data_IF_297797312357
#
_entry.id   IF_297797312357
#
_cell.length_a   1.000
_cell.length_b   1.000
_cell.length_c   1.000
_cell.angle_alpha   90.00
_cell.angle_beta   90.00
_cell.angle_gamma   90.00
#
_symmetry.space_group_name_H-M   'P 1'
#
loop_
_entity.id
_entity.type
_entity.pdbx_description
1 polymer ?
#
# COMPACT_ATOMS: atom_id res chain seq x y z
N UNK A 1 13.38 -1.86 -19.41
CA UNK A 1 12.32 -1.89 -18.04
C UNK A 1 11.43 -3.33 -18.61
N UNK A 2 11.52 -4.63 -18.14
CA UNK A 2 10.20 -5.68 -18.41
C UNK A 2 9.19 -5.46 -17.86
N UNK A 3 8.23 -5.74 -18.96
CA UNK A 3 6.81 -5.40 -19.08
C UNK A 3 6.83 -6.06 -17.38
N UNK A 4 4.95 -5.11 -17.14
CA UNK A 4 4.67 -5.31 -15.86
C UNK A 4 3.93 -7.11 -16.16
N UNK A 5 4.00 -7.84 -15.06
CA UNK A 5 3.27 -9.04 -14.95
C UNK A 5 2.84 -9.04 -13.80
N UNK A 6 1.26 -9.65 -13.66
CA UNK A 6 1.08 -10.07 -12.20
C UNK A 6 1.53 -11.28 -11.23
N UNK A 7 2.33 -11.35 -10.28
CA UNK A 7 2.15 -12.11 -9.61
C UNK A 7 1.72 -13.42 -9.46
N UNK A 8 2.09 -14.39 -9.87
CA UNK A 8 0.93 -15.96 -9.72
C UNK A 8 0.07 -15.81 -8.33
N UNK A 9 1.25 -15.80 -7.50
CA UNK A 9 0.57 -16.30 -5.77
C UNK A 9 1.01 -15.00 -4.72
N UNK A 10 0.23 -14.21 -4.79
CA UNK A 10 0.49 -12.86 -4.24
C UNK A 10 0.08 -12.98 -2.92
N UNK A 11 1.45 -12.34 -1.86
CA UNK A 11 1.05 -12.76 -0.57
C UNK A 11 0.50 -11.21 0.46
N UNK A 12 1.15 -10.39 -0.48
CA UNK A 12 1.54 -8.85 0.13
C UNK A 12 1.77 -8.29 -1.49
N UNK A 13 0.54 -6.99 -1.65
CA UNK A 13 0.58 -6.20 -2.77
C UNK A 13 -0.06 -4.80 -2.33
N UNK A 14 0.60 -3.74 -2.56
CA UNK A 14 0.10 -2.45 -2.40
C UNK A 14 -0.88 -1.81 -3.26
N UNK A 15 -1.74 -0.91 -3.39
CA UNK A 15 -2.63 -0.22 -4.19
C UNK A 15 -2.44 1.23 -3.48
N UNK A 16 -1.69 1.87 -4.07
CA UNK A 16 -2.13 3.59 -4.11
C UNK A 16 -3.16 4.12 -4.92
N UNK A 17 -4.08 4.56 -4.20
CA UNK A 17 -5.68 5.30 -4.95
C UNK A 17 -5.70 6.93 -4.39
N UNK A 18 -5.00 7.92 -5.99
CA UNK A 18 -5.19 8.97 -5.71
C UNK A 18 -3.99 9.42 -4.88
N UNK A 19 -3.20 8.62 -4.70
CA UNK A 19 -1.66 9.26 -4.16
C UNK A 19 -0.64 10.03 -4.88
N UNK A 20 -1.15 11.22 -4.74
CA UNK A 20 -0.17 12.05 -5.68
C UNK A 20 0.75 12.97 -5.13
N UNK A 21 1.02 13.04 -3.80
CA UNK A 21 2.50 13.29 -3.78
C UNK A 21 3.87 12.31 -4.03
N UNK A 22 4.66 12.80 -5.02
CA UNK A 22 6.10 11.84 -5.83
C UNK A 22 7.04 11.59 -4.39
N UNK A 23 6.93 12.36 -3.69
CA UNK A 23 7.73 11.48 -2.30
C UNK A 23 7.16 10.63 -1.47
N UNK A 24 5.65 10.78 -1.28
CA UNK A 24 5.06 9.52 -0.84
C UNK A 24 5.08 8.51 -1.10
N UNK A 25 4.76 8.46 -2.74
CA UNK A 25 4.74 7.23 -3.29
C UNK A 25 6.00 6.61 -3.57
N UNK A 26 7.13 7.43 -3.65
CA UNK A 26 8.40 6.65 -3.82
C UNK A 26 8.88 6.20 -2.16
N UNK A 27 8.59 6.58 -1.55
CA UNK A 27 8.90 5.91 0.14
C UNK A 27 8.31 5.02 0.25
N UNK A 28 6.75 4.73 -0.10
CA UNK A 28 5.98 3.60 0.04
C UNK A 28 6.62 2.43 -1.53
N UNK A 29 6.96 2.64 -2.09
CA UNK A 29 7.81 1.87 -2.89
C UNK A 29 9.11 0.99 -2.74
N UNK A 30 9.72 1.89 -1.54
CA UNK A 30 10.63 1.65 -0.98
C UNK A 30 10.62 0.95 0.06
N UNK A 31 9.50 1.18 0.76
CA UNK A 31 9.20 0.28 1.73
C UNK A 31 8.33 -0.76 1.49
N UNK A 32 7.56 -0.92 0.53
CA UNK A 32 7.14 -2.21 -0.14
C UNK A 32 7.79 -3.30 -0.48
N UNK A 33 8.94 -2.80 -1.40
CA UNK A 33 10.30 -3.66 -1.83
C UNK A 33 11.30 -3.67 -0.66
N UNK A 34 11.53 -3.36 0.60
CA UNK A 34 11.58 -3.90 2.20
C UNK A 34 10.65 -4.87 2.45
N UNK A 35 9.82 -4.40 2.86
CA UNK A 35 8.57 -5.64 3.11
C UNK A 35 8.50 -6.81 2.48
N UNK A 36 8.82 -7.15 1.38
CA UNK A 36 9.08 -8.02 0.70
C UNK A 36 7.54 -8.65 -0.37
N UNK A 37 7.19 -7.21 -0.60
CA UNK A 37 5.66 -6.97 -1.23
C UNK A 37 5.73 -7.43 -2.79
N UNK A 38 4.84 -8.18 -3.39
CA UNK A 38 4.94 -9.05 -4.58
C UNK A 38 4.19 -8.26 -5.26
N UNK A 39 3.91 -6.86 -5.41
CA UNK A 39 3.64 -5.57 -6.50
C UNK A 39 3.14 -4.28 -5.64
N UNK A 40 3.01 -3.14 -6.48
CA UNK A 40 2.51 -2.11 -6.48
C UNK A 40 1.24 -1.75 -7.37
N UNK A 41 0.51 -1.55 -7.03
CA UNK A 41 -0.64 -0.67 -7.97
C UNK A 41 -0.52 0.49 -7.72
N UNK A 42 -0.47 1.67 -8.99
CA UNK A 42 -0.90 2.89 -9.16
C UNK A 42 -2.18 2.82 -9.56
N UNK A 43 -3.30 3.60 -8.88
CA UNK A 43 -4.75 3.72 -9.06
C UNK A 43 -5.04 5.06 -9.12
N UNK A 44 -6.45 5.33 -9.87
CA UNK A 44 -6.94 6.91 -9.96
C UNK A 44 -5.76 7.68 -10.71
N UNK A 45 -5.55 8.79 -9.70
CA UNK A 45 -5.22 9.94 -10.22
C UNK A 45 -3.71 9.94 -9.47
N UNK A 46 -2.96 8.87 -9.43
CA UNK A 46 -1.79 8.86 -8.43
C UNK A 46 -0.63 9.18 -9.67
N UNK A 47 0.38 9.76 -8.61
CA UNK A 47 1.53 10.27 -9.39
C UNK A 47 2.08 9.29 -10.45
N UNK A 48 2.44 9.56 -11.36
CA UNK A 48 3.52 8.76 -12.25
C UNK A 48 4.61 8.38 -11.90
N UNK A 49 4.78 6.77 -11.59
CA UNK A 49 5.46 6.13 -10.81
C UNK A 49 7.66 6.59 -11.26
N UNK A 50 7.52 7.07 -12.31
CA UNK A 50 8.55 7.39 -13.35
C UNK A 50 9.08 8.85 -12.90
N UNK A 51 7.81 9.61 -12.47
CA UNK A 51 8.34 11.23 -11.89
C UNK A 51 9.79 10.93 -11.00
N UNK A 52 10.36 12.31 -11.36
CA UNK A 52 11.66 11.69 -10.85
C UNK A 52 11.94 11.92 -10.00
N UNK A 53 10.76 12.77 -8.76
CA UNK A 53 11.28 12.34 -7.14
C UNK A 53 10.24 11.79 -6.93
N UNK A 54 9.85 10.90 -7.50
CA UNK A 54 9.06 9.75 -7.15
C UNK A 54 10.35 8.58 -7.05
N UNK A 55 11.20 8.70 -8.13
CA UNK A 55 12.50 7.76 -8.36
C UNK A 55 13.39 7.74 -7.32
N UNK A 56 13.95 9.14 -7.09
CA UNK A 56 14.93 9.96 -6.21
C UNK A 56 14.20 9.15 -4.86
N UNK A 57 13.25 9.17 -4.65
CA UNK A 57 12.46 8.99 -3.21
C UNK A 57 12.52 7.37 -2.92
N UNK A 58 12.52 6.21 -4.19
CA UNK A 58 12.79 4.94 -4.06
C UNK A 58 14.41 4.10 -3.56
N UNK A 59 14.84 4.92 -3.35
CA UNK A 59 16.59 5.00 -2.90
C UNK A 59 16.55 3.16 -4.48
N UNK A 60 16.61 3.25 -5.50
CA UNK A 60 16.87 2.27 -5.91
C UNK A 60 15.68 1.15 -6.08
N UNK A 61 15.09 1.59 -5.01
CA UNK A 61 13.67 -0.18 -5.05
C UNK A 61 12.93 -0.15 -6.20
N UNK A 62 12.78 1.16 -7.26
CA UNK A 62 11.63 0.76 -8.40
C UNK A 62 12.12 -0.30 -9.30
N UNK A 63 13.07 -0.54 -8.94
CA UNK A 63 13.95 -1.29 -10.19
C UNK A 63 13.69 -3.34 -9.47
N UNK A 64 13.47 -3.30 -8.05
CA UNK A 64 13.63 -4.72 -7.44
C UNK A 64 12.03 -5.24 -7.29
N UNK A 65 10.88 -4.10 -7.28
CA UNK A 65 9.59 -4.69 -7.29
C UNK A 65 8.70 -4.41 -8.31
N UNK A 66 7.84 -5.31 -8.85
CA UNK A 66 6.75 -5.38 -10.00
C UNK A 66 6.22 -4.10 -10.02
N UNK A 67 5.93 -3.26 -10.64
CA UNK A 67 4.86 -2.23 -10.63
C UNK A 67 3.72 -1.80 -11.45
N UNK A 68 2.86 -1.28 -11.58
CA UNK A 68 2.39 -0.73 -12.66
C UNK A 68 0.87 0.69 -11.93
N UNK A 69 0.81 1.12 -13.43
CA UNK A 69 -0.78 1.55 -13.78
C UNK A 69 -1.75 1.21 -14.11
N UNK A 70 -2.95 1.37 -13.39
CA UNK A 70 -4.05 1.13 -13.70
C UNK A 70 -5.24 1.01 -12.98
N UNK A 71 -6.50 0.69 -13.36
CA UNK A 71 -7.32 1.19 -12.69
C UNK A 71 -8.34 0.62 -11.83
N UNK A 72 -8.91 1.06 -10.77
CA UNK A 72 -8.56 0.47 -9.22
C UNK A 72 -9.28 -1.29 -9.81
N UNK A 73 -10.35 -1.40 -10.39
CA UNK A 73 -11.27 -2.59 -10.93
C UNK A 73 -10.09 -3.44 -11.98
N UNK A 74 -9.15 -3.13 -12.23
CA UNK A 74 -8.33 -4.01 -12.60
C UNK A 74 -7.29 -4.84 -12.34
N UNK A 75 -6.81 -4.23 -10.57
CA UNK A 75 -6.14 -4.57 -9.97
C UNK A 75 -6.45 -6.26 -9.59
N UNK A 76 -5.79 -7.05 -9.66
CA UNK A 76 -6.06 -8.74 -9.51
C UNK A 76 -5.90 -8.89 -7.71
N UNK A 77 -7.37 -9.31 -7.35
CA UNK A 77 -7.37 -9.33 -5.92
C UNK A 77 -7.73 -10.36 -5.47
N UNK A 78 -7.81 -11.53 -6.27
CA UNK A 78 -8.42 -13.06 -5.92
C UNK A 78 -7.69 -14.05 -4.89
N UNK A 79 -7.79 -14.16 -4.18
CA UNK A 79 -7.31 -14.62 -2.73
C UNK A 79 -6.73 -13.80 -1.87
N UNK A 80 -7.01 -12.30 -2.13
CA UNK A 80 -6.37 -11.98 -0.95
C UNK A 80 -7.58 -11.11 -0.85
N UNK A 81 -7.19 -10.64 1.31
CA UNK A 81 -8.17 -10.10 1.46
C UNK A 81 -7.84 -8.60 1.50
N UNK A 82 -8.78 -7.82 1.27
CA UNK A 82 -8.51 -6.64 0.57
C UNK A 82 -8.76 -5.50 1.79
N UNK A 83 -8.13 -4.80 2.53
CA UNK A 83 -8.16 -3.70 3.40
C UNK A 83 -7.61 -2.18 3.46
N UNK A 84 -8.89 -1.21 3.85
CA UNK A 84 -8.37 -0.06 2.93
C UNK A 84 -8.06 0.26 4.56
N UNK A 85 -7.12 1.41 4.12
CA UNK A 85 -6.61 2.08 5.65
C UNK A 85 -7.63 3.70 6.01
N UNK A 86 -8.26 3.44 7.30
CA UNK A 86 -9.08 4.82 7.36
C UNK A 86 -8.39 5.56 8.85
N UNK A 87 -8.78 7.31 9.43
CA UNK A 87 -8.59 6.87 10.38
C UNK A 87 -10.22 6.80 11.18
N UNK A 88 -10.95 6.03 10.43
CA UNK A 88 -12.32 5.94 11.20
C UNK A 88 -12.52 4.61 10.60
N UNK A 89 -11.47 3.98 10.92
CA UNK A 89 -11.37 2.57 10.18
C UNK A 89 -12.47 1.40 11.17
N UNK A 90 -13.29 0.47 10.85
CA UNK A 90 -14.31 -0.28 11.26
C UNK A 90 -13.77 -1.54 12.21
N UNK A 91 -12.02 -1.39 12.11
CA UNK A 91 -11.50 -2.91 12.66
C UNK A 91 -9.84 -2.05 13.33
N UNK A 92 -9.46 -2.06 14.11
CA UNK A 92 -7.96 -1.52 14.92
C UNK A 92 -7.44 -2.77 13.84
N UNK A 93 -6.09 -2.19 13.70
CA UNK A 93 -4.84 -3.29 12.82
C UNK A 93 -4.91 -4.24 13.68
N UNK A 94 -4.91 -4.04 15.12
CA UNK A 94 -4.36 -5.35 16.42
C UNK A 94 -5.75 -6.53 15.71
N UNK A 95 -6.97 -6.05 14.93
CA UNK A 95 -7.42 -7.22 15.19
C UNK A 95 -7.79 -7.71 13.87
N UNK A 96 -6.82 -7.65 12.95
CA UNK A 96 -6.96 -8.06 11.62
C UNK A 96 -5.92 -9.78 11.77
N UNK A 97 -6.27 -10.36 10.76
CA UNK A 97 -5.62 -11.70 10.19
C UNK A 97 -4.55 -11.12 9.40
N UNK A 98 -3.61 -10.69 10.10
CA UNK A 98 -2.20 -10.18 9.28
C UNK A 98 -1.43 -11.18 8.35
N UNK A 99 -1.48 -12.88 9.03
CA UNK A 99 -0.82 -13.53 8.56
C UNK A 99 -1.40 -13.97 6.91
N UNK A 100 -2.65 -13.63 6.58
CA UNK A 100 -3.42 -13.81 5.47
C UNK A 100 -2.88 -13.18 4.47
N UNK A 101 -3.02 -13.39 3.14
CA UNK A 101 -2.64 -12.85 1.83
C UNK A 101 -3.57 -11.55 1.87
N UNK A 102 -3.16 -10.39 1.37
CA UNK A 102 -3.68 -9.38 1.90
C UNK A 102 -3.38 -8.03 0.68
N UNK A 103 -3.80 -7.26 0.29
CA UNK A 103 -4.05 -6.33 -0.43
C UNK A 103 -4.00 -5.20 0.17
N UNK A 104 -3.15 -3.92 0.62
CA UNK A 104 -3.52 -2.85 1.77
C UNK A 104 -3.98 -1.88 0.69
N UNK A 105 -4.51 -1.44 0.87
CA UNK A 105 -5.08 -0.01 -0.14
C UNK A 105 -4.88 1.03 0.34
N UNK A 106 -4.18 2.48 0.21
CA UNK A 106 -4.29 3.34 0.68
C UNK A 106 -4.31 4.69 0.04
N UNK A 107 -4.99 5.76 0.61
CA UNK A 107 -5.24 6.60 0.16
C UNK A 107 -4.74 7.85 -0.32
N UNK A 108 -5.98 9.07 -0.85
CA UNK A 108 -4.63 10.33 -0.79
C UNK A 108 -4.20 10.81 0.52
N UNK A 109 -3.20 11.70 0.34
CA UNK A 109 -2.57 12.21 1.28
C UNK A 109 -3.59 13.74 2.38
N UNK A 110 -4.27 14.29 1.81
CA UNK A 110 -4.92 15.42 2.31
C UNK A 110 -6.78 14.49 2.61
N UNK A 111 -7.33 13.74 1.39
CA UNK A 111 -9.01 13.75 1.63
C UNK A 111 -8.87 12.01 1.99
N UNK A 112 -7.50 11.36 1.88
CA UNK A 112 -8.07 9.72 2.30
C UNK A 112 -8.85 9.03 1.07
N UNK A 113 -9.30 7.86 1.29
CA UNK A 113 -10.33 7.09 0.13
C UNK A 113 -11.68 7.49 0.61
N UNK A 114 -12.20 7.58 -0.46
CA UNK A 114 -13.58 7.69 -0.72
C UNK A 114 -14.29 5.91 -0.11
N UNK A 115 -15.67 6.57 -0.54
CA UNK A 115 -16.32 5.08 0.09
C UNK A 115 -16.22 3.94 -0.86
N UNK A 116 -15.15 2.92 -0.57
CA UNK A 116 -14.96 1.91 -1.72
C UNK A 116 -15.95 0.86 -1.31
N UNK A 117 -16.58 0.80 -0.82
CA UNK A 117 -17.56 -0.53 0.04
C UNK A 117 -16.63 -1.88 0.70
N UNK A 118 -15.05 -1.26 1.35
CA UNK A 118 -13.78 -2.13 1.41
C UNK A 118 -14.01 -1.70 2.19
N UNK A 119 -13.45 -3.04 3.52
CA UNK A 119 -13.16 -3.01 5.08
C UNK A 119 -11.96 -2.31 5.11
N UNK A 120 -12.17 -1.46 6.15
CA UNK A 120 -11.53 -0.13 6.67
C UNK A 120 -10.79 -0.73 7.85
N UNK A 121 -9.32 -0.42 7.75
CA UNK A 121 -8.79 -0.94 9.09
C UNK A 121 -7.79 0.93 9.33
N UNK A 122 -8.30 0.91 11.09
CA UNK A 122 -7.51 1.89 11.49
C UNK A 122 -5.98 1.91 12.34
N UNK A 123 -4.92 2.88 12.33
CA UNK A 123 -4.21 2.31 13.22
C UNK A 123 -4.25 3.06 14.54
N UNK A 124 -3.75 2.53 15.99
CA UNK A 124 -3.74 2.87 17.03
C UNK A 124 -2.89 4.19 17.06
N UNK A 125 -3.45 5.39 17.76
CA UNK A 125 -2.77 6.62 17.75
C UNK A 125 -2.78 6.54 19.55
N UNK A 126 -1.93 6.74 20.24
CA UNK A 126 -2.12 6.65 21.63
C UNK A 126 -1.23 8.09 22.05
N UNK A 127 -0.91 9.14 21.11
CA UNK A 127 -0.99 10.26 21.62
C UNK A 127 -1.73 11.06 21.46
N UNK A 128 -1.00 12.89 20.67
CA UNK A 128 -2.50 13.32 20.38
C UNK A 128 -2.59 13.86 19.16
N UNK A 129 -1.54 13.19 18.21
CA UNK A 129 -1.95 13.47 16.65
C UNK A 129 -3.09 12.85 16.40
N UNK A 130 -3.97 13.51 15.14
CA UNK A 130 -4.93 12.69 14.62
C UNK A 130 -4.63 12.07 13.85
N UNK A 131 -3.78 11.60 13.12
CA UNK A 131 -3.38 10.69 12.35
C UNK A 131 -1.88 10.46 11.65
N UNK A 132 -1.68 9.28 11.45
CA UNK A 132 -0.14 9.49 10.86
C UNK A 132 0.07 9.86 9.41
N UNK A 133 1.26 10.62 9.25
CA UNK A 133 1.95 10.24 8.12
C UNK A 133 1.11 9.12 6.36
N UNK A 134 1.26 9.18 5.37
CA UNK A 134 0.57 8.24 4.82
C UNK A 134 1.74 7.25 4.51
N UNK A 135 2.94 7.71 4.31
CA UNK A 135 4.08 7.13 4.00
C UNK A 135 4.40 5.84 5.80
N UNK A 136 3.97 6.68 6.19
CA UNK A 136 4.78 6.34 7.72
C UNK A 136 2.93 4.81 8.06
N UNK A 137 2.12 5.33 7.71
CA UNK A 137 1.07 4.48 7.85
C UNK A 137 0.81 3.40 7.13
N UNK A 138 1.44 3.42 5.64
CA UNK A 138 2.01 2.47 4.85
C UNK A 138 2.76 1.47 5.64
N UNK A 139 4.41 1.78 6.27
CA UNK A 139 4.96 1.51 6.65
C UNK A 139 4.92 0.36 7.88
N UNK A 140 3.62 1.09 8.58
CA UNK A 140 3.29 0.02 9.84
C UNK A 140 2.35 -1.01 9.28
N UNK A 141 1.57 -0.97 8.43
CA UNK A 141 0.25 -1.87 7.83
C UNK A 141 1.76 -3.12 6.99
N UNK A 142 2.43 -2.69 6.13
CA UNK A 142 3.12 -3.38 4.98
C UNK A 142 4.35 -4.12 6.03
N UNK A 143 4.52 -3.62 7.42
CA UNK A 143 5.76 -4.59 8.25
C UNK A 143 4.63 -5.24 8.93
N UNK A 144 4.01 -4.90 9.52
CA UNK A 144 2.36 -5.57 10.74
C UNK A 144 2.60 -7.30 9.96
N UNK A 145 2.11 -7.11 8.39
CA UNK A 145 1.88 -8.15 7.11
C UNK A 145 2.77 -8.80 6.80
N UNK A 146 4.00 -8.43 6.61
CA UNK A 146 5.20 -8.77 6.30
C UNK A 146 5.82 -9.99 7.48
N UNK A 147 5.76 -9.07 8.78
CA UNK A 147 6.56 -10.18 10.13
C UNK A 147 5.43 -11.07 10.19
N UNK A 148 4.23 -11.02 10.11
CA UNK A 148 2.70 -12.19 10.50
C UNK A 148 3.39 -13.04 9.62
N UNK A 149 3.64 -13.10 8.24
CA UNK A 149 3.61 -13.68 6.98
C UNK A 149 4.69 -14.91 6.63
N UNK A 150 5.31 -13.77 7.90
CA UNK A 150 6.96 -14.42 7.58
C UNK A 150 7.39 -15.82 8.72
N UNK A 151 6.82 -15.22 10.12
CA UNK A 151 6.98 -16.17 11.15
C UNK A 151 5.63 -17.11 11.24
N UNK A 152 4.40 -16.85 10.90
CA UNK A 152 3.28 -17.47 11.09
C UNK A 152 4.10 -19.00 10.32
#
# INVERSE_FOLDING_TARGET
FLPFAPPAEPRLIVVLHDVRDPGNAGTILRTADAAGADAVYFTGDSVDPYNGKCVRSTAGSLFHIPFTSCALDEVPVDGLQVLATSGAGERDLREVDLDLPTAWVFGNEAHGLPDLGLPTVSIPIFGEAESLNLASAAAVCLYSSAVAQHTG
#
